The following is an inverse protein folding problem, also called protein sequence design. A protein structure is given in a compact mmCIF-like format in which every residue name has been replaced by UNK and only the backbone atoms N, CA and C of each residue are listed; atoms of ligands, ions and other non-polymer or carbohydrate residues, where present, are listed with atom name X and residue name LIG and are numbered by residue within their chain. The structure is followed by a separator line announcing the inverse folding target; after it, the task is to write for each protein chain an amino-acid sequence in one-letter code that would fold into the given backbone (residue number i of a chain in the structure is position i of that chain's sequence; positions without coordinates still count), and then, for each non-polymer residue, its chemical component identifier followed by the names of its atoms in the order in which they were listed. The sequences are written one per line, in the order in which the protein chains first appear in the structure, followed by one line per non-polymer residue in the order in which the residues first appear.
data_IF_218821089000
#
_entry.id   IF_218821089000
#
_cell.length_a   1.000
_cell.length_b   1.000
_cell.length_c   1.000
_cell.angle_alpha   90.00
_cell.angle_beta   90.00
_cell.angle_gamma   90.00
#
_symmetry.space_group_name_H-M   'P 1'
#
loop_
_entity.id
_entity.type
_entity.pdbx_description
1 polymer ?
#
# COMPACT_ATOMS: atom_id res chain seq x y z
N UNK A 1 22.94 13.34 -4.40
CA UNK A 1 22.93 12.59 -5.74
C UNK A 1 21.85 11.15 -5.56
N UNK A 2 20.43 11.43 -6.22
CA UNK A 2 19.53 10.15 -6.22
C UNK A 2 20.75 8.73 -6.48
N UNK A 3 20.27 7.78 -5.33
CA UNK A 3 21.49 6.64 -5.71
C UNK A 3 20.40 5.99 -6.43
N UNK A 4 20.40 5.70 -7.57
CA UNK A 4 19.75 4.39 -8.47
C UNK A 4 19.73 3.37 -7.99
N UNK A 5 18.82 2.83 -6.62
CA UNK A 5 18.66 1.66 -6.20
C UNK A 5 17.88 1.00 -6.79
N UNK A 6 17.49 -0.13 -7.18
CA UNK A 6 17.03 -1.08 -7.54
C UNK A 6 15.47 -1.59 -6.86
N UNK A 7 15.85 -0.99 -5.68
CA UNK A 7 14.78 -1.34 -4.68
C UNK A 7 13.57 -1.01 -5.18
N UNK A 8 12.49 -2.12 -5.02
CA UNK A 8 11.49 -2.42 -5.48
C UNK A 8 10.57 -2.29 -3.88
N UNK A 9 9.56 -0.97 -3.97
CA UNK A 9 8.86 -0.30 -2.90
C UNK A 9 7.03 -0.59 -3.17
N UNK A 10 6.22 -1.14 -2.14
CA UNK A 10 5.37 -1.03 -2.09
C UNK A 10 4.63 -0.07 -1.43
N UNK A 11 3.73 0.98 -1.55
CA UNK A 11 3.13 2.19 -0.32
C UNK A 11 1.52 1.27 0.03
N UNK A 12 1.38 0.66 1.18
CA UNK A 12 0.39 0.77 2.11
C UNK A 12 0.15 2.17 2.81
N UNK A 13 -1.42 2.69 2.77
CA UNK A 13 -1.66 3.68 3.56
C UNK A 13 -2.84 2.83 4.61
N UNK A 14 -3.08 3.67 5.70
CA UNK A 14 -4.14 3.40 6.50
C UNK A 14 -4.81 4.22 7.09
N UNK A 15 -6.16 4.12 7.22
CA UNK A 15 -6.73 5.19 7.86
C UNK A 15 -7.16 6.85 6.41
N UNK A 16 -7.67 5.45 5.49
CA UNK A 16 -8.06 6.33 4.04
C UNK A 16 -9.76 6.20 3.64
N UNK A 17 -10.09 7.23 3.44
CA UNK A 17 -11.63 7.46 3.17
C UNK A 17 -12.21 6.12 2.45
N UNK A 18 -11.83 5.61 1.53
CA UNK A 18 -11.70 4.46 0.57
C UNK A 18 -10.69 3.09 1.23
N UNK A 19 -11.32 2.33 0.75
CA UNK A 19 -10.53 0.95 0.52
C UNK A 19 -9.96 -0.01 -0.19
N UNK A 20 -9.18 -0.03 -0.31
CA UNK A 20 -8.30 -0.70 -2.06
C UNK A 20 -7.44 -1.65 -1.50
N UNK A 21 -7.55 -2.72 -1.03
CA UNK A 21 -6.48 -3.93 -0.91
C UNK A 21 -6.98 -4.83 -1.17
N UNK A 22 -6.12 -6.41 -1.38
CA UNK A 22 -6.97 -8.02 -1.64
C UNK A 22 -7.40 -8.30 -0.61
N UNK A 23 -7.37 -8.41 0.87
CA UNK A 23 -8.08 -8.46 2.08
C UNK A 23 -9.70 -8.28 2.47
N UNK A 24 -9.47 -7.13 2.05
CA UNK A 24 -10.99 -6.98 2.58
C UNK A 24 -12.01 -7.29 1.45
N UNK A 25 -13.28 -7.63 1.98
CA UNK A 25 -14.06 -8.79 0.72
C UNK A 25 -15.52 -7.54 0.47
N UNK A 26 -15.28 -6.18 0.33
CA UNK A 26 -16.58 -5.13 -0.33
C UNK A 26 -17.67 -5.12 1.21
N UNK A 27 -17.18 -5.91 2.06
CA UNK A 27 -18.83 -5.85 3.36
C UNK A 27 -18.54 -6.18 4.94
N UNK A 28 -17.17 -6.47 4.74
CA UNK A 28 -16.47 -6.82 6.56
C UNK A 28 -15.86 -5.27 6.83
N UNK A 29 -15.78 -5.33 8.33
CA UNK A 29 -15.14 -4.06 8.99
C UNK A 29 -14.18 -4.43 8.68
N UNK A 30 -13.48 -5.77 8.28
CA UNK A 30 -12.01 -6.80 8.62
C UNK A 30 -11.41 -5.67 7.54
N UNK A 31 -10.01 -5.06 7.73
CA UNK A 31 -9.11 -4.36 6.64
C UNK A 31 -9.61 -2.76 6.25
N UNK A 32 -11.07 -2.89 6.41
CA UNK A 32 -11.25 -1.48 6.18
C UNK A 32 -10.80 -0.25 6.25
N UNK A 33 -10.84 0.60 5.35
CA UNK A 33 -9.56 1.62 5.53
C UNK A 33 -8.45 1.47 5.71
N UNK A 34 -8.22 0.62 4.45
CA UNK A 34 -6.63 0.47 4.15
C UNK A 34 -6.25 0.46 2.79
N UNK A 35 -5.35 0.93 1.77
CA UNK A 35 -5.65 1.04 0.41
C UNK A 35 -4.01 0.74 0.20
N UNK A 36 -3.73 -0.21 -0.82
CA UNK A 36 -2.43 -0.33 -1.36
C UNK A 36 -2.35 0.85 -2.11
N UNK A 37 -1.84 2.04 -2.08
CA UNK A 37 -1.52 2.85 -2.78
C UNK A 37 -0.35 2.86 -4.51
N UNK A 38 0.21 2.02 -3.73
CA UNK A 38 0.69 1.70 -5.11
C UNK A 38 1.37 0.20 -4.77
N UNK A 39 1.76 -0.75 -5.82
CA UNK A 39 2.36 -1.69 -5.60
C UNK A 39 3.61 -2.23 -5.88
N UNK A 40 4.15 -3.09 -5.61
CA UNK A 40 6.10 -3.21 -5.80
C UNK A 40 6.30 -3.06 -7.29
N UNK A 41 6.97 -1.77 -7.39
CA UNK A 41 7.61 -1.37 -8.01
C UNK A 41 8.96 -0.58 -7.96
N UNK A 42 9.83 -0.59 -8.44
CA UNK A 42 11.19 0.86 -8.45
C UNK A 42 10.67 1.97 -8.28
N UNK A 43 11.14 2.11 -7.10
CA UNK A 43 11.06 3.83 -7.22
C UNK A 43 11.60 4.47 -8.57
N UNK A 44 10.23 5.27 -8.56
CA UNK A 44 10.43 6.54 -9.65
C UNK A 44 9.84 7.92 -9.28
N UNK A 45 9.90 8.78 -9.83
CA UNK A 45 9.27 10.03 -9.57
C UNK A 45 7.56 10.31 -9.46
N UNK A 46 6.94 9.09 -10.09
CA UNK A 46 5.38 9.14 -9.69
C UNK A 46 5.17 8.66 -8.18
N UNK A 47 5.55 7.76 -7.80
CA UNK A 47 5.70 7.76 -6.34
C UNK A 47 6.30 8.91 -5.77
N UNK A 48 7.49 9.58 -5.61
CA UNK A 48 7.65 10.85 -5.29
C UNK A 48 6.97 11.87 -4.94
N UNK A 49 6.03 11.84 -5.98
CA UNK A 49 5.18 13.03 -6.89
C UNK A 49 3.56 12.66 -5.58
N UNK A 50 3.40 11.67 -5.56
CA UNK A 50 2.29 10.97 -4.74
C UNK A 50 2.17 10.98 -3.39
N UNK A 51 3.80 10.72 -2.50
CA UNK A 51 3.67 10.94 -1.25
C UNK A 51 4.06 12.40 -1.06
N UNK A 52 5.02 13.15 -1.65
CA UNK A 52 4.58 14.79 -1.22
C UNK A 52 3.11 15.48 -1.72
N UNK A 53 2.55 14.93 -2.40
CA UNK A 53 1.58 16.00 -3.08
C UNK A 53 0.42 15.40 -3.15
N UNK A 54 0.55 14.12 -3.46
CA UNK A 54 -1.42 13.24 -3.35
C UNK A 54 -1.66 12.80 -2.14
N UNK A 55 -0.78 12.15 -1.33
CA UNK A 55 -1.04 11.73 0.25
C UNK A 55 -1.89 13.10 0.98
N UNK A 56 -3.24 12.52 1.04
CA UNK A 56 -3.93 13.96 2.45
C UNK A 56 -4.33 13.58 3.36
N UNK A 57 -4.27 14.13 4.55
CA UNK A 57 -4.82 13.96 5.83
C UNK A 57 -6.05 13.49 6.05
N UNK A 58 -6.38 12.73 6.72
CA UNK A 58 -7.78 12.15 6.47
C UNK A 58 -8.27 12.25 8.55
N UNK A 59 -9.30 12.39 8.42
CA UNK A 59 -10.10 11.97 9.79
C UNK A 59 -10.61 10.59 9.93
N UNK A 60 -10.08 9.69 9.44
CA UNK A 60 -11.06 8.42 9.60
C UNK A 60 -9.77 7.22 10.18
N UNK A 61 -10.40 6.37 11.28
CA UNK A 61 -8.92 5.80 11.83
C UNK A 61 -8.83 4.25 10.95
N UNK A 62 -8.07 3.87 10.64
CA UNK A 62 -7.35 2.35 10.50
C UNK A 62 -6.91 1.93 11.46
N UNK A 63 -7.15 0.92 11.23
CA UNK A 63 -6.58 -0.26 12.44
C UNK A 63 -5.16 -0.68 11.12
N UNK A 64 -3.85 0.05 12.41
CA UNK A 64 -2.29 -0.38 12.20
C UNK A 64 -2.04 -1.96 11.55
N UNK A 65 -2.64 -2.42 12.48
CA UNK A 65 -2.31 -4.31 12.25
C UNK A 65 -2.80 -4.87 11.15
N UNK A 66 -4.28 -3.89 10.80
CA UNK A 66 -5.05 -4.38 9.15
C UNK A 66 -4.01 -3.62 8.24
N UNK A 67 -2.99 -2.67 8.41
CA UNK A 67 -2.53 -2.12 7.37
C UNK A 67 -1.61 -3.37 7.51
N UNK A 68 -0.58 -3.63 8.86
CA UNK A 68 0.58 -4.31 8.54
C UNK A 68 0.61 -5.65 7.89
N UNK A 69 -0.51 -6.32 8.18
CA UNK A 69 -1.30 -8.07 7.45
C UNK A 69 -1.23 -7.56 5.90
N UNK A 70 -2.35 -6.60 5.31
CA UNK A 70 -2.23 -5.85 4.28
C UNK A 70 -0.72 -6.09 3.93
N UNK A 71 -0.22 -5.17 4.17
CA UNK A 71 1.53 -5.42 3.66
C UNK A 71 2.13 -6.62 3.68
N UNK A 72 2.02 -7.82 4.15
CA UNK A 72 2.52 -8.90 4.64
C UNK A 72 1.58 -9.59 3.21
N UNK A 73 0.83 -9.52 3.30
CA UNK A 73 -0.34 -10.44 2.21
C UNK A 73 0.71 -9.56 0.41
N UNK A 74 -0.06 -8.46 0.51
CA UNK A 74 0.81 -8.01 -0.68
C UNK A 74 2.31 -8.23 -0.73
N UNK A 75 3.02 -8.17 -0.03
CA UNK A 75 4.71 -8.86 -0.04
C UNK A 75 4.21 -10.26 -0.99
N UNK A 76 3.90 -11.08 0.35
CA UNK A 76 3.63 -12.67 -0.45
C UNK A 76 3.18 -12.91 -1.56
N UNK A 77 1.86 -12.36 -2.08
CA UNK A 77 1.49 -12.37 -3.22
C UNK A 77 2.37 -11.94 -4.73
N UNK A 78 2.94 -11.01 -4.37
CA UNK A 78 4.39 -10.62 -5.10
C UNK A 78 5.29 -11.22 -5.46
N UNK A 79 5.71 -12.32 -4.06
CA UNK A 79 6.94 -13.27 -4.39
C UNK A 79 6.62 -14.10 -5.16
N UNK A 80 5.05 -14.44 -4.84
CA UNK A 80 4.84 -16.06 -5.74
C UNK A 80 4.19 -15.85 -7.14
N UNK A 81 4.26 -14.38 -7.58
CA UNK A 81 4.22 -14.23 -8.69
C UNK A 81 5.50 -14.56 -9.67
N UNK A 82 6.64 -13.93 -8.93
CA UNK A 82 7.91 -13.82 -9.28
C UNK A 82 8.47 -15.54 -9.91
N UNK A 83 7.50 -16.79 -9.17
CA UNK A 83 8.20 -18.34 -9.52
C UNK A 83 7.31 -18.84 -10.20
N UNK A 84 5.74 -18.38 -10.94
CA UNK A 84 5.34 -18.64 -11.81
C UNK A 84 5.48 -18.04 -13.59
#
# INVERSE_FOLDING_TARGET
MFQSSKDEIALILFGTPGTENELWDGSSDEYRHVTVARSFAIVDWELLDYVQNKISISNISGDILDGIAVAINHFTKDQNKKWL
#
